data_IF_303728643214
#
_entry.id   IF_303728643214
#
_cell.length_a   1.000
_cell.length_b   1.000
_cell.length_c   1.000
_cell.angle_alpha   90.00
_cell.angle_beta   90.00
_cell.angle_gamma   90.00
#
_symmetry.space_group_name_H-M   'P 1'
#
loop_
_entity.id
_entity.type
_entity.pdbx_description
1 polymer ?
#
# COMPACT_ATOMS: atom_id res chain seq x y z
N UNK A 1 -9.27 18.55 6.47
CA UNK A 1 -8.88 18.12 5.59
C UNK A 1 -9.10 16.96 4.42
N UNK A 2 -10.20 16.76 4.19
CA UNK A 2 -11.05 16.13 2.78
C UNK A 2 -10.94 17.03 1.67
N UNK A 3 -11.72 18.01 2.02
CA UNK A 3 -11.92 19.53 0.88
C UNK A 3 -10.77 20.14 0.71
N UNK A 4 -9.48 19.95 1.09
CA UNK A 4 -8.18 20.73 0.82
C UNK A 4 -7.53 19.39 -0.33
N UNK A 5 -7.88 17.80 0.22
CA UNK A 5 -7.24 16.82 -0.28
C UNK A 5 -7.72 16.49 -1.85
N UNK A 6 -9.30 16.41 -1.77
CA UNK A 6 -10.07 16.86 -3.25
C UNK A 6 -9.93 18.21 -3.93
N UNK A 7 -9.78 19.21 -3.84
CA UNK A 7 -9.24 20.30 -4.41
C UNK A 7 -7.76 20.32 -5.09
N UNK A 8 -7.03 19.80 -4.20
CA UNK A 8 -5.86 19.37 -4.69
C UNK A 8 -5.34 18.12 -5.33
N UNK A 9 -6.66 17.07 -6.10
CA UNK A 9 -6.58 15.93 -6.43
C UNK A 9 -5.37 16.06 -7.76
N UNK A 10 -6.14 16.51 -8.18
CA UNK A 10 -5.21 16.77 -9.93
C UNK A 10 -3.91 17.19 -9.94
N UNK A 11 -3.02 17.66 -8.87
CA UNK A 11 -2.19 18.39 -8.51
C UNK A 11 -1.24 17.16 -7.95
N UNK A 12 -1.69 16.92 -6.76
CA UNK A 12 -0.94 15.60 -6.18
C UNK A 12 -1.15 14.03 -6.77
N UNK A 13 -1.88 13.94 -8.01
CA UNK A 13 -1.52 12.72 -8.59
C UNK A 13 -0.65 12.87 -9.70
N UNK A 14 0.10 14.02 -10.23
CA UNK A 14 0.91 14.23 -11.06
C UNK A 14 2.53 14.04 -10.55
N UNK A 15 2.22 14.22 -8.79
CA UNK A 15 3.60 13.70 -7.96
C UNK A 15 4.06 13.35 -7.76
N UNK A 16 5.48 13.08 -7.71
CA UNK A 16 6.16 11.81 -7.27
C UNK A 16 5.87 12.26 -5.25
N UNK A 17 6.83 11.02 -4.62
CA UNK A 17 6.48 10.94 -3.30
C UNK A 17 6.97 12.19 -2.11
N UNK A 18 8.15 12.71 -2.88
CA UNK A 18 8.53 14.31 -2.37
C UNK A 18 8.11 15.21 -2.79
N UNK A 19 7.11 15.17 -4.23
CA UNK A 19 6.81 16.59 -4.58
C UNK A 19 5.34 16.62 -4.27
N UNK A 20 4.99 15.52 -3.01
CA UNK A 20 3.39 15.34 -2.58
C UNK A 20 4.17 16.31 -1.86
N UNK A 21 5.09 15.80 -0.85
CA UNK A 21 5.50 16.23 0.56
C UNK A 21 5.82 17.82 0.35
N UNK A 22 6.60 18.21 -0.45
CA UNK A 22 6.69 19.79 -0.75
C UNK A 22 5.41 20.59 -1.36
N UNK A 23 5.05 19.72 -1.89
CA UNK A 23 3.25 20.43 -2.39
C UNK A 23 2.26 20.67 -0.90
N UNK A 24 2.43 19.96 0.38
CA UNK A 24 1.70 20.23 1.31
C UNK A 24 2.20 21.30 1.97
N UNK A 25 3.63 21.40 1.92
CA UNK A 25 4.63 21.81 3.20
C UNK A 25 4.35 23.65 1.87
N UNK A 26 4.53 23.96 0.83
CA UNK A 26 4.71 25.16 0.24
C UNK A 26 3.62 25.52 -0.41
N UNK A 27 2.76 24.90 -1.61
CA UNK A 27 2.13 24.76 -2.40
C UNK A 27 0.84 25.16 -2.13
N UNK A 28 0.82 24.59 -0.96
CA UNK A 28 -1.17 24.16 -0.76
C UNK A 28 -1.26 25.54 0.23
N UNK A 29 -0.59 25.98 0.91
CA UNK A 29 -0.98 26.65 1.47
C UNK A 29 -0.92 28.33 0.91
N UNK A 30 -0.07 28.45 0.02
CA UNK A 30 -0.02 29.59 -0.67
C UNK A 30 -1.30 29.73 -1.27
N UNK A 31 -2.03 28.21 -2.18
CA UNK A 31 -3.18 28.29 -2.96
C UNK A 31 -4.52 28.86 -2.30
N UNK A 32 -4.56 29.06 -0.91
CA UNK A 32 -5.11 29.29 0.35
C UNK A 32 -5.37 30.57 0.55
N UNK A 33 -4.31 31.46 0.45
CA UNK A 33 -4.05 33.02 1.36
C UNK A 33 -4.92 34.01 0.22
N UNK A 34 -5.64 33.79 -0.51
CA UNK A 34 -6.93 34.69 -0.75
C UNK A 34 -8.39 34.46 -0.83
N UNK A 35 -8.89 35.75 -0.06
CA UNK A 35 -9.90 35.33 0.69
C UNK A 35 -11.08 34.51 -0.08
N UNK A 36 -11.01 34.46 -1.48
CA UNK A 36 -12.10 33.79 -2.65
C UNK A 36 -11.99 32.44 -2.49
N UNK A 37 -10.48 32.03 -3.00
CA UNK A 37 -10.20 30.61 -2.36
C UNK A 37 -10.63 30.27 -0.89
N UNK A 38 -10.48 31.14 0.09
CA UNK A 38 -10.49 30.64 1.65
C UNK A 38 -12.27 29.97 1.55
N UNK A 39 -13.30 30.96 1.16
CA UNK A 39 -14.06 31.03 1.11
C UNK A 39 -14.81 29.63 0.03
N UNK A 40 -14.59 29.81 -0.87
CA UNK A 40 -14.66 28.02 -1.68
C UNK A 40 -13.99 26.89 -1.00
N UNK A 41 -12.93 27.05 -0.62
CA UNK A 41 -12.61 26.11 0.42
C UNK A 41 -13.74 25.70 2.03
N UNK A 42 -13.64 27.00 2.41
CA UNK A 42 -15.07 26.44 3.82
C UNK A 42 -16.40 26.18 3.13
N UNK A 43 -16.82 26.41 1.88
CA UNK A 43 -18.33 26.02 1.42
C UNK A 43 -17.82 24.56 0.84
N UNK A 44 -16.83 24.60 0.51
CA UNK A 44 -16.73 22.93 -0.17
C UNK A 44 -16.36 21.67 1.25
N UNK A 45 -15.70 22.31 2.03
CA UNK A 45 -15.59 21.82 3.42
C UNK A 45 -17.25 21.33 4.04
N UNK A 46 -17.93 22.13 4.01
CA UNK A 46 -19.39 22.28 4.48
C UNK A 46 -19.91 21.46 4.15
N UNK A 47 -20.12 21.08 2.88
CA UNK A 47 -20.59 20.32 1.80
C UNK A 47 -20.36 18.53 1.94
N UNK A 48 -19.05 18.08 2.89
CA UNK A 48 -18.92 17.19 2.74
C UNK A 48 -19.62 16.17 3.91
N UNK A 49 -20.22 15.55 3.58
CA UNK A 49 -20.85 14.50 4.60
C UNK A 49 -20.50 13.18 5.25
N UNK A 50 -19.76 12.96 6.69
CA UNK A 50 -18.86 12.15 6.77
C UNK A 50 -19.70 10.72 7.49
N UNK A 51 -20.33 10.08 6.52
CA UNK A 51 -21.14 9.13 6.96
C UNK A 51 -20.44 7.71 7.55
N UNK A 52 -19.07 7.62 7.22
CA UNK A 52 -18.52 6.14 7.54
C UNK A 52 -17.39 6.43 8.91
N UNK A 53 -17.47 7.43 9.70
CA UNK A 53 -16.76 7.83 10.51
C UNK A 53 -16.49 6.90 11.92
N UNK A 54 -17.80 6.48 12.57
CA UNK A 54 -17.83 5.60 13.32
C UNK A 54 -17.53 4.28 12.64
N UNK A 55 -17.93 4.13 11.26
CA UNK A 55 -17.22 2.39 10.83
C UNK A 55 -15.78 2.36 11.18
N UNK A 56 -15.15 3.31 10.52
CA UNK A 56 -13.49 3.42 10.70
C UNK A 56 -13.09 3.17 12.00
N UNK A 57 -13.57 4.21 12.79
CA UNK A 57 -13.59 3.68 14.42
C UNK A 57 -13.16 2.62 14.87
N UNK A 58 -14.52 1.95 14.52
CA UNK A 58 -14.43 0.28 15.12
C UNK A 58 -13.26 -0.61 14.46
N UNK A 59 -13.08 -0.47 12.83
CA UNK A 59 -12.07 -1.45 12.21
C UNK A 59 -11.18 -0.60 12.98
N UNK A 60 -10.47 0.58 13.09
CA UNK A 60 -8.86 0.74 13.25
C UNK A 60 -9.17 0.22 14.99
N UNK A 61 -9.88 0.09 15.80
CA UNK A 61 -9.77 -0.80 17.06
C UNK A 61 -9.85 -2.05 17.05
N UNK A 62 -10.40 -2.53 16.36
CA UNK A 62 -10.32 -4.78 15.92
C UNK A 62 -8.94 -4.46 15.48
N UNK A 63 -7.91 -3.37 14.54
CA UNK A 63 -7.03 -3.64 13.93
C UNK A 63 -5.96 -3.44 15.09
N UNK A 64 -6.09 -2.31 15.56
CA UNK A 64 -5.36 -2.29 16.85
C UNK A 64 -5.39 -3.19 17.88
N UNK A 65 -6.24 -3.98 18.11
CA UNK A 65 -6.42 -4.88 19.15
C UNK A 65 -5.62 -6.11 19.06
N UNK A 66 -5.83 -6.02 17.37
CA UNK A 66 -5.05 -7.41 16.66
C UNK A 66 -3.88 -7.50 17.06
N UNK A 67 -3.14 -6.41 16.48
CA UNK A 67 -1.93 -6.07 16.32
C UNK A 67 -1.40 -5.92 18.11
N UNK A 68 -1.57 -5.80 18.58
CA UNK A 68 -1.22 -5.98 19.99
C UNK A 68 -1.15 -7.51 20.71
N UNK A 69 -2.08 -8.17 20.17
CA UNK A 69 -2.37 -9.41 20.33
C UNK A 69 -1.09 -9.86 19.70
N UNK A 70 -0.54 -9.59 18.53
CA UNK A 70 0.75 -10.22 17.73
C UNK A 70 1.43 -9.46 18.16
N UNK A 71 3.32 -10.18 18.67
CA UNK A 71 4.09 -9.38 18.88
C UNK A 71 4.33 -9.79 17.17
N UNK A 72 5.06 -8.46 16.97
CA UNK A 72 5.58 -7.98 15.56
C UNK A 72 6.61 -9.14 15.25
N UNK A 73 7.54 -9.42 15.65
CA UNK A 73 8.80 -10.32 15.75
C UNK A 73 8.36 -11.79 15.49
N UNK A 74 6.99 -12.39 16.25
CA UNK A 74 6.66 -13.90 15.87
C UNK A 74 5.79 -13.60 14.62
N UNK A 75 5.15 -12.22 14.77
CA UNK A 75 4.21 -12.55 12.95
C UNK A 75 5.66 -12.16 12.08
N UNK A 76 6.59 -11.71 11.99
CA UNK A 76 7.52 -11.61 11.05
C UNK A 76 8.41 -13.18 10.87
N UNK A 77 8.73 -13.83 12.01
CA UNK A 77 9.03 -15.18 12.19
C UNK A 77 8.18 -16.30 11.63
N UNK A 78 7.61 -16.30 11.20
CA UNK A 78 5.94 -16.93 11.17
C UNK A 78 5.89 -17.05 9.72
N UNK A 79 6.21 -15.27 8.70
CA UNK A 79 6.32 -15.10 7.72
C UNK A 79 7.50 -15.69 6.72
N UNK A 80 8.57 -15.55 7.49
CA UNK A 80 9.82 -15.86 7.28
C UNK A 80 9.69 -17.24 7.11
N UNK A 81 9.37 -17.94 7.83
CA UNK A 81 8.99 -19.51 7.93
C UNK A 81 8.34 -20.06 6.68
N UNK A 82 7.46 -19.22 6.19
CA UNK A 82 6.26 -19.61 5.19
C UNK A 82 7.14 -19.61 3.99
N UNK A 83 7.84 -18.59 4.11
CA UNK A 83 8.53 -18.08 2.62
C UNK A 83 9.76 -18.61 2.63
N UNK A 84 10.31 -19.27 3.54
CA UNK A 84 11.66 -20.51 3.16
C UNK A 84 10.87 -21.67 2.85
N UNK A 85 9.72 -22.27 3.57
CA UNK A 85 9.14 -23.59 3.28
C UNK A 85 8.74 -23.17 1.86
N UNK A 86 8.28 -22.34 1.29
CA UNK A 86 7.85 -21.92 -0.26
C UNK A 86 9.05 -22.11 -1.18
N UNK A 87 9.85 -21.15 -0.93
CA UNK A 87 11.18 -21.37 -1.60
C UNK A 87 11.63 -22.61 -1.55
N UNK A 88 12.09 -23.38 -0.69
CA UNK A 88 12.52 -24.68 -0.80
C UNK A 88 11.65 -25.76 -1.91
N UNK A 89 10.08 -25.46 -1.53
CA UNK A 89 9.60 -26.56 -2.49
C UNK A 89 10.02 -25.71 -4.09
N UNK A 90 10.15 -24.70 -4.07
CA UNK A 90 9.93 -24.07 -5.79
C UNK A 90 11.29 -25.01 -6.09
N UNK A 91 12.37 -24.56 -5.20
CA UNK A 91 13.88 -25.39 -5.75
C UNK A 91 13.71 -26.36 -5.97
N UNK A 92 12.93 -27.43 -4.83
CA UNK A 92 12.73 -28.74 -4.99
C UNK A 92 12.00 -29.26 -6.68
N UNK A 93 10.89 -28.37 -7.08
CA UNK A 93 10.37 -28.46 -8.34
C UNK A 93 11.05 -28.12 -9.50
N UNK A 94 11.95 -27.53 -8.74
CA UNK A 94 12.75 -26.64 -10.13
C UNK A 94 13.88 -28.02 -10.70
N UNK A 95 14.53 -28.65 -9.61
CA UNK A 95 15.49 -29.59 -9.47
C UNK A 95 15.05 -30.76 -10.10
N UNK A 96 13.81 -31.40 -9.56
CA UNK A 96 12.67 -32.21 -10.60
C UNK A 96 12.97 -32.16 -11.81
N UNK A 97 12.46 -30.49 -12.32
CA UNK A 97 12.25 -30.45 -13.83
C UNK A 97 13.24 -30.52 -14.79
N UNK A 98 14.64 -30.02 -13.98
CA UNK A 98 15.60 -30.23 -14.43
C UNK A 98 16.37 -31.35 -14.65
N UNK A 99 16.62 -32.10 -13.62
CA UNK A 99 16.41 -33.63 -13.71
C UNK A 99 15.64 -34.14 -14.79
N UNK A 100 14.45 -33.94 -15.29
CA UNK A 100 13.54 -34.83 -16.25
C UNK A 100 14.27 -34.20 -17.71
N UNK A 101 14.41 -32.80 -17.71
CA UNK A 101 14.93 -31.76 -18.93
C UNK A 101 16.07 -33.00 -19.56
N UNK A 102 17.04 -32.95 -18.59
CA UNK A 102 18.25 -33.93 -19.04
C UNK A 102 18.28 -35.27 -19.38
N UNK A 103 17.28 -36.10 -18.30
CA UNK A 103 16.81 -37.03 -18.87
C UNK A 103 16.67 -37.30 -20.44
N UNK A 104 15.12 -36.52 -20.64
CA UNK A 104 14.82 -35.96 -21.78
C UNK A 104 15.48 -36.19 -23.14
N UNK A 105 16.11 -34.93 -22.75
CA UNK A 105 17.46 -34.60 -24.02
C UNK A 105 18.51 -35.90 -23.78
N UNK A 106 19.06 -36.87 -22.96
CA UNK A 106 19.92 -37.86 -23.30
C UNK A 106 19.13 -39.35 -23.59
N UNK A 107 17.96 -39.35 -24.07
CA UNK A 107 17.27 -40.29 -24.44
C UNK A 107 16.63 -39.87 -25.93
N UNK A 108 16.83 -38.56 -26.36
CA UNK A 108 17.01 -37.99 -27.56
C UNK A 108 18.17 -38.19 -28.25
N UNK A 109 19.07 -38.41 -27.48
CA UNK A 109 20.49 -38.02 -27.97
C UNK A 109 21.18 -39.57 -27.90
N UNK A 110 20.17 -40.59 -27.82
CA UNK A 110 20.40 -41.85 -28.18
C UNK A 110 19.75 -42.52 -29.31
N UNK A 111 18.90 -41.82 -29.72
CA UNK A 111 18.15 -42.41 -31.32
C UNK A 111 18.32 -41.30 -32.39
#
# INVERSE_FOLDING_TARGET
ALALLSISKKDLLALDFEGVLKYFRVSLPKKFRTEENGKYLLRTAVAIKLKKLKKYEKEYQIWKESTKVENPIDRLEKENKRLVDSTLRLEQENDDLAQELLTTCNSKIRL
#
